data_IF_949499983025
#
_entry.id   IF_949499983025
#
_cell.length_a   1.000
_cell.length_b   1.000
_cell.length_c   1.000
_cell.angle_alpha   90.00
_cell.angle_beta   90.00
_cell.angle_gamma   90.00
#
_symmetry.space_group_name_H-M   'P 1'
#
loop_
_entity.id
_entity.type
_entity.pdbx_description
1 polymer ?
#
# COMPACT_ATOMS: atom_id res chain seq x y z
N UNK A 1 -15.55 -11.63 54.62
CA UNK A 1 -14.73 -12.36 53.62
C UNK A 1 -14.82 -11.50 51.85
N UNK A 2 -13.98 -10.71 51.93
CA UNK A 2 -14.28 -9.72 50.56
C UNK A 2 -14.16 -11.01 49.34
N UNK A 3 -15.79 -10.67 48.61
CA UNK A 3 -15.74 -10.83 47.50
C UNK A 3 -15.11 -9.99 46.86
N UNK A 4 -13.95 -10.62 46.16
CA UNK A 4 -13.25 -9.98 45.02
C UNK A 4 -14.78 -9.98 44.01
N UNK A 5 -14.95 -8.98 43.65
CA UNK A 5 -15.74 -8.32 42.21
C UNK A 5 -14.62 -8.27 41.20
N UNK A 6 -14.44 -9.48 40.77
CA UNK A 6 -13.68 -9.68 38.66
C UNK A 6 -14.42 -9.01 37.83
N UNK A 7 -14.63 -7.88 37.83
CA UNK A 7 -14.96 -7.17 36.85
C UNK A 7 -14.28 -7.05 35.92
N UNK A 8 -14.04 -8.24 34.97
CA UNK A 8 -13.44 -8.38 34.04
C UNK A 8 -13.85 -7.09 32.88
N UNK A 9 -13.03 -5.91 33.12
CA UNK A 9 -13.21 -5.03 32.51
C UNK A 9 -12.34 -5.54 30.89
N UNK A 10 -12.86 -5.90 29.94
CA UNK A 10 -12.33 -6.15 28.61
C UNK A 10 -11.01 -4.99 28.27
N UNK A 11 -10.06 -4.84 28.53
CA UNK A 11 -9.48 -3.27 28.31
C UNK A 11 -9.00 -3.49 27.05
N UNK A 12 -10.48 -2.67 26.51
CA UNK A 12 -9.71 -2.30 24.98
C UNK A 12 -8.70 -1.47 24.90
N UNK A 13 -7.86 -2.40 24.41
CA UNK A 13 -6.26 -1.55 23.92
C UNK A 13 -6.46 -0.28 23.27
N UNK A 14 -5.90 0.58 23.65
CA UNK A 14 -5.46 1.56 22.45
C UNK A 14 -5.29 1.34 20.82
N UNK A 15 -5.54 1.56 19.66
CA UNK A 15 -5.59 1.08 18.56
C UNK A 15 -4.14 1.80 18.39
N UNK A 16 -3.39 2.95 18.73
CA UNK A 16 -2.46 3.23 18.15
C UNK A 16 -1.89 4.18 19.23
N UNK A 17 -0.06 4.32 19.19
CA UNK A 17 0.63 4.80 20.20
C UNK A 17 0.16 6.22 20.18
N UNK A 18 0.36 6.87 21.69
CA UNK A 18 0.36 8.53 21.36
C UNK A 18 1.21 9.23 20.72
N UNK A 19 0.27 10.36 19.96
CA UNK A 19 0.83 11.59 18.93
C UNK A 19 1.75 12.21 19.92
N UNK A 20 1.86 12.35 20.90
CA UNK A 20 2.81 13.32 22.28
C UNK A 20 4.36 12.55 22.12
N UNK A 21 4.20 11.10 21.85
CA UNK A 21 5.59 10.89 21.48
C UNK A 21 6.43 11.93 20.78
N UNK A 22 6.22 12.33 19.85
CA UNK A 22 6.85 13.19 19.23
C UNK A 22 6.28 14.74 18.89
N UNK A 23 7.05 15.98 18.49
CA UNK A 23 6.26 16.78 18.51
C UNK A 23 5.58 17.03 16.81
N UNK A 24 4.74 17.94 17.11
CA UNK A 24 3.55 17.93 15.85
C UNK A 24 4.70 18.36 14.23
N UNK A 25 5.70 19.15 14.76
CA UNK A 25 6.54 19.08 13.29
C UNK A 25 7.46 18.01 13.34
N UNK A 26 7.87 17.60 13.78
CA UNK A 26 8.45 16.15 13.67
C UNK A 26 7.36 14.69 13.17
N UNK A 27 6.26 14.75 13.97
CA UNK A 27 5.91 13.82 12.82
C UNK A 27 5.55 14.48 11.63
N UNK A 28 5.00 15.57 11.33
CA UNK A 28 4.70 16.20 9.76
C UNK A 28 6.00 16.59 9.20
N UNK A 29 7.39 16.48 9.19
CA UNK A 29 8.41 16.43 8.58
C UNK A 29 9.76 15.13 8.66
N UNK A 30 9.26 14.22 9.55
CA UNK A 30 10.16 13.38 9.15
C UNK A 30 9.99 12.14 9.34
N UNK A 31 8.95 11.83 9.38
CA UNK A 31 7.85 10.54 9.87
C UNK A 31 6.54 10.22 8.34
N UNK A 32 6.90 8.87 7.78
CA UNK A 32 6.64 8.92 6.64
C UNK A 32 5.51 6.99 7.30
N UNK A 33 4.27 7.30 7.44
CA UNK A 33 3.10 6.54 8.02
C UNK A 33 3.80 5.15 6.94
N UNK A 34 3.45 3.92 7.55
CA UNK A 34 3.72 2.43 6.53
C UNK A 34 2.44 1.62 7.02
N UNK A 35 1.56 1.78 5.85
CA UNK A 35 0.06 0.91 6.05
C UNK A 35 0.53 -0.66 6.31
N UNK A 36 0.11 -1.46 7.28
CA UNK A 36 0.24 -2.28 7.83
C UNK A 36 -0.12 -3.61 6.53
N UNK A 37 0.46 -4.50 6.75
CA UNK A 37 1.38 -5.73 5.69
C UNK A 37 0.30 -6.77 5.37
N UNK A 38 -0.95 -6.77 6.08
CA UNK A 38 -1.75 -8.11 6.23
C UNK A 38 -3.10 -7.23 5.61
N UNK A 39 -3.09 -5.92 5.51
CA UNK A 39 -4.50 -5.37 4.98
C UNK A 39 -4.27 -6.29 3.13
N UNK A 40 -5.34 -6.96 3.18
CA UNK A 40 -5.62 -7.24 1.51
C UNK A 40 -7.28 -6.87 1.33
N UNK A 41 -7.31 -5.88 0.39
CA UNK A 41 -8.74 -5.42 -0.23
C UNK A 41 -9.34 -6.44 -1.39
N UNK A 42 -8.43 -6.86 -1.73
CA UNK A 42 -9.15 -7.74 -2.88
C UNK A 42 -8.85 -9.07 -2.67
N UNK A 43 -9.18 -9.74 -1.10
CA UNK A 43 -8.94 -10.90 -0.71
C UNK A 43 -10.61 -11.54 -0.90
N UNK A 44 -10.47 -12.76 -1.25
CA UNK A 44 -11.93 -13.88 -1.55
C UNK A 44 -12.06 -13.85 0.03
N UNK A 45 -11.59 -13.84 0.96
CA UNK A 45 -12.38 -14.11 2.17
C UNK A 45 -13.05 -12.57 2.36
N UNK A 46 -14.20 -12.74 2.15
CA UNK A 46 -15.18 -11.51 2.82
C UNK A 46 -14.85 -11.03 4.38
N UNK A 47 -14.45 -11.45 5.01
CA UNK A 47 -14.10 -10.52 6.97
C UNK A 47 -12.92 -9.95 6.77
N UNK A 48 -11.75 -10.93 6.03
CA UNK A 48 -10.31 -10.11 5.75
C UNK A 48 -11.33 -8.92 4.65
N UNK A 49 -11.42 -9.00 3.89
CA UNK A 49 -11.67 -8.16 3.47
C UNK A 49 -12.54 -6.31 3.72
N UNK A 50 -13.23 -6.68 4.60
CA UNK A 50 -13.92 -5.65 4.78
C UNK A 50 -13.46 -5.41 6.50
N UNK A 51 -12.66 -6.24 7.24
CA UNK A 51 -11.84 -5.41 8.10
C UNK A 51 -10.20 -5.06 7.45
N UNK A 52 -10.30 -5.40 6.35
CA UNK A 52 -8.69 -4.75 5.47
C UNK A 52 -9.34 -3.20 5.10
N UNK A 53 -10.51 -3.06 5.08
CA UNK A 53 -10.75 -1.57 4.74
C UNK A 53 -11.23 -0.60 5.54
N UNK A 54 -11.84 -1.43 6.85
CA UNK A 54 -11.74 -0.95 7.76
C UNK A 54 -10.45 -0.23 8.70
N UNK A 55 -9.34 -1.05 8.78
CA UNK A 55 -8.19 -0.62 9.00
C UNK A 55 -7.45 0.04 7.91
N UNK A 56 -7.38 -0.20 6.53
CA UNK A 56 -6.95 1.34 5.84
C UNK A 56 -7.37 2.35 6.17
N UNK A 57 -9.06 2.45 6.31
CA UNK A 57 -9.24 3.62 6.00
C UNK A 57 -8.99 4.28 7.71
N UNK A 58 -8.65 3.49 9.01
CA UNK A 58 -8.12 4.21 10.36
C UNK A 58 -6.99 4.57 10.11
N UNK A 59 -5.75 3.55 9.61
CA UNK A 59 -4.37 3.74 9.54
C UNK A 59 -4.34 5.18 8.81
N UNK A 60 -4.98 5.10 7.79
CA UNK A 60 -4.84 6.76 6.94
C UNK A 60 -5.55 7.79 7.85
N UNK A 61 -7.01 7.37 8.61
CA UNK A 61 -7.17 8.93 9.16
C UNK A 61 -6.38 9.26 10.74
N UNK A 62 -5.72 8.21 11.07
CA UNK A 62 -4.72 8.42 12.35
C UNK A 62 -3.38 8.88 11.34
N UNK A 63 -2.93 8.76 10.55
CA UNK A 63 -1.66 9.37 9.40
C UNK A 63 -2.05 10.76 9.37
N UNK A 64 -3.61 11.56 8.92
CA UNK A 64 -3.73 12.32 8.61
C UNK A 64 -3.98 13.31 9.97
N UNK A 65 -4.02 12.82 10.80
CA UNK A 65 -4.27 13.63 12.40
C UNK A 65 -2.49 13.29 12.66
N UNK A 66 -2.16 13.07 12.64
CA UNK A 66 -0.50 13.25 13.13
C UNK A 66 -0.19 14.47 11.74
N UNK A 67 -0.76 15.00 10.83
CA UNK A 67 -0.52 15.52 9.85
C UNK A 67 1.06 14.80 8.90
N UNK A 68 0.95 13.83 8.59
CA UNK A 68 1.84 13.11 7.82
C UNK A 68 1.92 13.52 6.39
N UNK A 69 3.27 14.15 6.00
CA UNK A 69 3.68 14.04 4.85
C UNK A 69 3.08 13.15 3.53
N UNK A 70 3.37 11.61 4.00
CA UNK A 70 2.99 10.46 2.99
C UNK A 70 3.19 9.32 4.07
N UNK A 71 2.21 8.28 3.24
CA UNK A 71 1.87 6.99 3.28
C UNK A 71 2.52 6.14 2.34
N UNK A 72 2.79 4.84 3.29
CA UNK A 72 3.45 4.24 2.33
C UNK A 72 2.16 2.74 2.09
N UNK A 73 1.90 2.76 1.07
CA UNK A 73 0.64 1.94 1.12
C UNK A 73 1.61 0.08 0.68
N UNK A 74 1.16 -1.08 1.31
CA UNK A 74 1.56 -2.14 0.41
C UNK A 74 1.29 -2.36 -1.14
N UNK A 75 2.23 -3.73 -1.51
CA UNK A 75 1.95 -4.02 -2.60
C UNK A 75 0.51 -4.52 -2.90
N UNK A 76 -0.20 -3.96 -4.20
CA UNK A 76 -1.03 -5.57 -4.83
C UNK A 76 -1.18 -6.83 -4.31
N UNK A 77 -1.25 -7.55 -3.57
CA UNK A 77 -1.26 -9.44 -3.59
C UNK A 77 -2.15 -10.32 -4.92
N UNK A 78 -3.06 -9.35 -5.51
CA UNK A 78 -4.46 -10.49 -6.15
C UNK A 78 -3.57 -9.89 -7.30
N UNK A 79 -4.03 -10.67 -8.48
CA UNK A 79 -4.43 -10.61 -9.78
C UNK A 79 -4.84 -8.81 -9.94
N UNK A 80 -6.18 -9.40 -9.56
CA UNK A 80 -6.85 -7.99 -9.05
C UNK A 80 -6.49 -6.20 -8.36
N UNK A 81 -6.34 -4.99 -8.56
CA UNK A 81 -6.02 -4.63 -7.79
C UNK A 81 -7.73 -3.57 -7.49
N UNK A 82 -8.58 -4.18 -8.07
CA UNK A 82 -9.77 -2.97 -8.01
C UNK A 82 -10.32 -2.69 -7.34
N UNK A 83 -10.50 -3.62 -6.27
CA UNK A 83 -11.24 -2.86 -4.54
C UNK A 83 -10.01 -2.12 -3.87
N UNK A 84 -8.88 -2.60 -3.83
CA UNK A 84 -7.69 -1.83 -3.59
C UNK A 84 -7.67 -0.04 -4.09
N UNK A 85 -7.54 -0.55 -5.49
CA UNK A 85 -7.70 1.52 -6.25
C UNK A 85 -8.89 1.84 -5.56
N UNK A 86 -10.43 1.48 -5.85
CA UNK A 86 -11.76 1.61 -5.30
C UNK A 86 -11.32 2.65 -3.79
N UNK A 87 -10.84 1.70 -2.95
CA UNK A 87 -11.15 2.52 -1.82
C UNK A 87 -9.91 3.68 -1.56
N UNK A 88 -8.86 3.41 -1.94
CA UNK A 88 -7.32 4.18 -2.26
C UNK A 88 -8.16 5.13 -2.90
N UNK A 89 -8.62 5.28 -4.28
CA UNK A 89 -9.13 6.49 -5.04
C UNK A 89 -10.20 7.20 -3.95
N UNK A 90 -10.98 6.69 -3.30
CA UNK A 90 -11.64 6.95 -1.97
C UNK A 90 -11.45 7.79 -1.24
N UNK A 91 -10.15 7.26 -0.52
CA UNK A 91 -9.35 8.19 0.35
C UNK A 91 -8.84 9.21 -0.25
N UNK A 92 -8.17 9.50 -1.21
CA UNK A 92 -7.26 10.42 -2.16
C UNK A 92 -8.13 11.78 -2.52
N UNK A 93 -9.60 11.67 -2.88
CA UNK A 93 -10.62 12.61 -3.37
C UNK A 93 -10.84 13.19 -1.79
N UNK A 94 -10.36 12.89 -0.89
CA UNK A 94 -10.65 13.40 1.04
C UNK A 94 -9.80 13.77 1.39
N UNK A 95 -8.15 13.30 0.64
CA UNK A 95 -6.84 13.83 1.38
C UNK A 95 -6.87 15.53 0.76
N UNK A 96 -5.93 15.80 1.91
CA UNK A 96 -5.59 17.07 1.93
C UNK A 96 -4.12 17.94 1.06
N UNK A 97 -3.43 17.09 1.90
CA UNK A 97 -1.69 17.29 1.75
C UNK A 97 -1.19 15.95 1.86
N UNK A 98 -1.35 15.05 2.31
CA UNK A 98 -0.66 13.98 2.32
C UNK A 98 -0.48 13.05 1.06
N UNK A 99 0.62 12.56 0.74
CA UNK A 99 0.90 11.70 -0.25
C UNK A 99 0.72 10.18 -0.24
N UNK A 100 0.04 9.30 -0.95
CA UNK A 100 0.10 8.15 -1.06
C UNK A 100 0.97 7.33 -1.45
N UNK A 101 2.13 6.62 -1.15
CA UNK A 101 2.90 5.62 -2.05
C UNK A 101 2.81 4.18 -2.31
N UNK A 102 2.31 3.76 -3.42
CA UNK A 102 1.94 2.54 -3.75
C UNK A 102 3.53 1.72 -3.72
N UNK A 103 3.60 0.79 -3.00
CA UNK A 103 5.19 -0.25 -3.36
C UNK A 103 4.56 -0.81 -4.47
N UNK A 104 5.66 -0.78 -5.55
CA UNK A 104 5.47 -1.89 -5.98
C UNK A 104 7.03 -3.03 -6.70
N UNK A 105 6.97 -3.98 -6.45
CA UNK A 105 8.19 -4.78 -6.73
C UNK A 105 8.93 -4.42 -7.87
N UNK A 106 10.44 -4.23 -8.31
CA UNK A 106 10.67 -3.89 -9.41
C UNK A 106 10.99 -5.61 -9.63
N UNK A 107 9.99 -6.32 -10.76
CA UNK A 107 10.63 -7.89 -10.68
C UNK A 107 11.26 -7.68 -12.10
N UNK A 108 11.57 -8.72 -12.48
CA UNK A 108 12.18 -9.27 -13.69
C UNK A 108 11.08 -10.30 -14.72
N UNK A 109 10.76 -9.42 -15.56
CA UNK A 109 9.61 -10.18 -16.79
C UNK A 109 10.40 -11.23 -17.02
N UNK A 110 10.25 -12.61 -17.42
CA UNK A 110 10.91 -13.64 -17.73
C UNK A 110 11.06 -13.76 -19.26
N UNK A 111 10.57 -12.86 -19.93
CA UNK A 111 10.39 -12.65 -21.65
C UNK A 111 11.74 -12.43 -22.36
N UNK A 112 12.85 -11.81 -20.54
CA UNK A 112 14.66 -11.93 -21.49
C UNK A 112 14.98 -13.23 -21.47
N UNK A 113 14.82 -14.16 -20.97
CA UNK A 113 14.94 -15.65 -21.38
C UNK A 113 15.07 -16.15 -22.64
N UNK A 114 15.87 -15.67 -23.75
CA UNK A 114 15.59 -16.89 -25.06
C UNK A 114 15.84 -18.04 -24.62
N UNK A 115 15.58 -18.51 -23.51
CA UNK A 115 15.60 -20.34 -23.52
C UNK A 115 14.61 -20.97 -22.39
N UNK A 116 13.94 -20.86 -22.38
CA UNK A 116 12.43 -21.48 -21.85
C UNK A 116 11.50 -22.63 -22.80
N UNK A 117 11.12 -23.65 -22.73
CA UNK A 117 9.73 -24.11 -23.42
C UNK A 117 8.75 -23.45 -23.34
N UNK A 118 7.90 -23.40 -24.93
CA UNK A 118 6.57 -22.74 -24.95
C UNK A 118 5.93 -23.14 -24.20
N UNK A 119 5.84 -24.71 -23.81
CA UNK A 119 4.73 -24.98 -22.37
C UNK A 119 4.80 -24.37 -20.86
N UNK A 120 5.58 -23.59 -20.89
CA UNK A 120 5.67 -22.51 -19.39
C UNK A 120 4.98 -21.11 -20.01
N UNK A 121 4.39 -20.90 -21.03
CA UNK A 121 3.76 -20.01 -20.48
C UNK A 121 3.27 -19.59 -18.88
N UNK A 122 4.11 -18.92 -18.29
CA UNK A 122 3.36 -18.34 -16.94
C UNK A 122 2.31 -17.78 -16.91
N UNK A 123 0.92 -17.99 -17.28
CA UNK A 123 -0.13 -17.41 -16.84
C UNK A 123 -0.05 -17.55 -15.65
N UNK A 124 -0.17 -15.93 -15.12
CA UNK A 124 -0.62 -15.39 -14.23
C UNK A 124 0.35 -13.98 -13.44
N UNK A 125 1.68 -13.98 -13.98
CA UNK A 125 2.11 -12.95 -13.30
C UNK A 125 2.14 -11.95 -14.32
N UNK A 126 1.38 -10.65 -13.49
CA UNK A 126 1.32 -9.24 -13.91
C UNK A 126 2.57 -8.45 -13.57
N UNK A 127 3.05 -8.38 -15.27
CA UNK A 127 4.27 -7.52 -15.14
C UNK A 127 3.64 -6.37 -13.99
N UNK A 128 5.51 -5.77 -12.83
CA UNK A 128 5.20 -4.49 -12.28
C UNK A 128 4.37 -3.28 -12.68
N UNK A 129 4.92 -3.40 -13.63
CA UNK A 129 4.55 -1.86 -14.46
C UNK A 129 2.75 -2.16 -14.78
N UNK A 130 2.26 -2.80 -15.57
CA UNK A 130 1.12 -3.25 -15.63
C UNK A 130 0.36 -2.88 -14.54
N UNK A 131 0.65 -3.98 -13.17
CA UNK A 131 -0.06 -3.16 -12.42
C UNK A 131 -0.24 -1.88 -11.57
N UNK A 132 0.61 -1.42 -11.83
CA UNK A 132 0.65 0.25 -11.72
C UNK A 132 0.14 1.10 -12.29
N UNK A 133 0.15 0.64 -13.31
CA UNK A 133 -0.51 1.50 -14.95
C UNK A 133 -1.99 1.00 -14.47
N UNK A 134 -2.66 -0.30 -14.27
CA UNK A 134 -3.93 -0.19 -14.00
C UNK A 134 -4.39 0.37 -12.73
N UNK A 135 -3.48 0.58 -11.51
CA UNK A 135 -4.30 1.25 -10.98
C UNK A 135 -3.82 2.86 -10.37
N UNK A 136 -2.98 3.13 -11.47
CA UNK A 136 -3.37 4.44 -11.21
C UNK A 136 -4.20 5.07 -12.54
N UNK A 137 -4.65 4.18 -13.50
CA UNK A 137 -5.72 4.33 -14.05
C UNK A 137 -7.91 4.27 -13.45
N UNK A 138 -7.05 3.21 -12.61
CA UNK A 138 -8.39 3.14 -11.43
C UNK A 138 -9.01 4.72 -10.41
N UNK A 139 -7.70 4.84 -9.92
CA UNK A 139 -7.27 6.11 -9.44
C UNK A 139 -7.54 7.63 -9.91
N UNK A 140 -7.39 7.58 -11.40
CA UNK A 140 -8.22 8.61 -12.14
C UNK A 140 -6.92 9.57 -12.02
N UNK A 141 -5.55 8.82 -12.26
CA UNK A 141 -4.44 9.87 -11.98
C UNK A 141 -4.00 10.78 -11.07
N UNK A 142 -4.67 10.34 -10.04
CA UNK A 142 -4.81 11.65 -8.71
C UNK A 142 -3.36 11.99 -8.42
N UNK A 143 -3.32 13.25 -8.10
CA UNK A 143 -1.74 13.97 -8.23
C UNK A 143 -0.86 13.45 -6.93
N UNK A 144 -1.70 12.95 -5.87
CA UNK A 144 -0.75 12.64 -4.80
C UNK A 144 -0.82 11.21 -4.70
N UNK A 145 -1.49 10.10 -5.44
CA UNK A 145 -1.05 9.02 -6.01
C UNK A 145 0.50 9.22 -6.69
N UNK A 146 1.94 7.93 -5.92
CA UNK A 146 2.98 7.91 -6.60
C UNK A 146 3.20 6.75 -6.20
N UNK A 147 4.41 6.18 -6.83
CA UNK A 147 5.33 4.62 -6.52
C UNK A 147 6.15 5.00 -5.61
N UNK A 148 6.43 4.14 -5.01
CA UNK A 148 7.85 3.86 -4.04
C UNK A 148 7.87 2.37 -4.53
N UNK A 149 9.20 2.03 -5.46
CA UNK A 149 10.00 1.40 -5.74
C UNK A 149 10.92 0.70 -5.12
N UNK A 150 10.30 -0.92 -5.27
CA UNK A 150 11.07 -1.85 -4.18
C UNK A 150 12.24 -2.61 -4.93
N UNK A 151 13.76 -1.96 -5.21
CA UNK A 151 14.55 -2.50 -6.10
C UNK A 151 15.49 -4.08 -5.56
N UNK A 152 14.77 -4.71 -6.36
CA UNK A 152 15.16 -6.08 -5.69
C UNK A 152 16.93 -6.49 -6.47
N UNK A 153 17.45 -7.39 -5.92
CA UNK A 153 18.83 -7.95 -6.39
C UNK A 153 19.30 -8.35 -7.61
N UNK A 154 17.74 -8.36 -8.71
CA UNK A 154 18.37 -8.74 -9.74
C UNK A 154 17.02 -7.49 -10.13
N UNK A 155 17.47 -6.33 -11.54
CA UNK A 155 17.43 -5.74 -12.38
C UNK A 155 16.38 -6.27 -13.76
N UNK A 156 15.44 -5.84 -14.12
CA UNK A 156 14.34 -6.62 -15.29
C UNK A 156 15.35 -5.67 -16.31
N UNK A 157 14.96 -5.77 -17.89
CA UNK A 157 15.77 -5.38 -18.77
C UNK A 157 15.78 -4.03 -19.29
N UNK A 158 16.40 -3.03 -19.29
CA UNK A 158 16.31 -1.90 -19.54
C UNK A 158 15.03 -1.33 -20.86
N UNK A 159 14.73 -2.27 -21.30
CA UNK A 159 13.01 -2.11 -22.19
C UNK A 159 11.41 -2.07 -20.84
N UNK A 160 11.74 -2.86 -20.08
CA UNK A 160 10.82 -3.18 -19.02
C UNK A 160 10.95 -1.36 -17.89
N UNK A 161 12.53 -1.37 -17.96
CA UNK A 161 13.07 -0.29 -16.68
C UNK A 161 12.46 1.15 -17.34
N UNK A 162 12.50 0.87 -18.97
CA UNK A 162 12.37 1.84 -20.35
C UNK A 162 10.61 1.98 -19.53
N UNK A 163 9.90 1.73 -19.35
CA UNK A 163 8.92 1.95 -18.97
C UNK A 163 8.41 2.89 -17.66
N UNK A 164 9.12 2.18 -16.60
CA UNK A 164 8.92 3.53 -15.44
C UNK A 164 9.64 5.22 -15.64
N UNK A 165 10.17 5.46 -16.72
CA UNK A 165 10.85 7.18 -17.44
C UNK A 165 8.80 7.72 -17.79
N UNK A 166 9.18 8.97 -16.85
CA UNK A 166 8.14 9.68 -16.73
C UNK A 166 6.67 9.23 -15.92
N UNK A 167 7.06 8.37 -15.20
CA UNK A 167 6.12 7.50 -14.03
C UNK A 167 6.51 8.56 -12.78
N UNK A 168 5.64 8.70 -12.04
CA UNK A 168 5.87 9.66 -10.62
C UNK A 168 6.59 8.71 -9.60
N UNK A 169 7.69 8.20 -9.65
CA UNK A 169 8.43 7.89 -8.61
C UNK A 169 8.98 8.72 -7.13
N UNK A 170 8.43 7.93 -6.18
CA UNK A 170 9.12 9.41 -5.33
C UNK A 170 10.30 8.31 -4.23
N UNK A 171 10.14 7.28 -4.08
CA UNK A 171 11.20 6.59 -3.76
C UNK A 171 11.63 5.42 -4.34
N UNK A 172 12.77 4.47 -4.40
CA UNK A 172 13.28 3.44 -4.57
C UNK A 172 13.83 3.20 -3.48
#
# INVERSE_FOLDING_TARGET
SLMDNDSSRSAVLPFAGSDLVLSPSQWSSLVVGKISSWIDLDSEDEILRKDSEIALKQELAWASHLSLQACLLPAPKGESCANYARCVNQILQNLNNMQLWLRIPLEKSDDDATSGNPDNLGEGQIDSWELWNCFRLLCEHHSQLSIALDVLSSLPSANSLGRWFGESVRAA
#
